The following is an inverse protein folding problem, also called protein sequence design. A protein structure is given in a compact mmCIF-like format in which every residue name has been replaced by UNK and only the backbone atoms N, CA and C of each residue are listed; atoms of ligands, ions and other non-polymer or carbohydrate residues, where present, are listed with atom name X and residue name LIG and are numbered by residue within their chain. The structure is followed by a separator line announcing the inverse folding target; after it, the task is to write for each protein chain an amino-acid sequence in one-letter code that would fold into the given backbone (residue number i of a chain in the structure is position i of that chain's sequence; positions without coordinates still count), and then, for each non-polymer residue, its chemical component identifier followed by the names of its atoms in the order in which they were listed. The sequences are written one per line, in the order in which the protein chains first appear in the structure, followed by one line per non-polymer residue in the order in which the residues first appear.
data_IF_464391486316
#
_entry.id   IF_464391486316
#
_cell.length_a   1.000
_cell.length_b   1.000
_cell.length_c   1.000
_cell.angle_alpha   90.00
_cell.angle_beta   90.00
_cell.angle_gamma   90.00
#
_symmetry.space_group_name_H-M   'P 1'
#
loop_
_entity.id
_entity.type
_entity.pdbx_description
1 polymer ?
#
# COMPACT_ATOMS: atom_id res chain seq x y z
N UNK A 1 11.57 16.24 13.34
CA UNK A 1 10.93 16.62 12.23
C UNK A 1 9.23 16.04 11.47
N UNK A 2 8.52 16.99 12.03
CA UNK A 2 7.16 15.91 11.98
C UNK A 2 6.26 16.14 10.90
N UNK A 3 6.33 14.84 9.81
CA UNK A 3 5.64 15.24 8.68
C UNK A 3 4.78 13.63 8.82
N UNK A 4 4.10 13.48 9.97
CA UNK A 4 2.84 12.26 9.44
C UNK A 4 1.28 12.51 10.45
N UNK A 5 1.25 13.81 10.06
CA UNK A 5 -0.19 14.21 10.48
C UNK A 5 -1.07 14.84 9.58
N UNK A 6 -1.26 14.72 8.27
CA UNK A 6 -2.37 14.60 7.39
C UNK A 6 -2.75 13.40 6.48
N UNK A 7 -3.82 12.92 6.90
CA UNK A 7 -4.87 12.11 6.31
C UNK A 7 -4.34 10.73 5.58
N UNK A 8 -4.13 9.75 6.81
CA UNK A 8 -4.87 8.50 5.89
C UNK A 8 -5.67 8.63 6.34
N UNK A 9 -6.82 8.20 5.34
CA UNK A 9 -8.11 8.03 5.14
C UNK A 9 -8.65 7.23 5.85
N UNK A 10 -8.65 6.71 6.85
CA UNK A 10 -9.32 5.87 8.00
C UNK A 10 -10.71 6.61 8.27
N UNK A 11 -11.75 6.00 7.83
CA UNK A 11 -12.53 7.11 7.90
C UNK A 11 -13.25 6.98 9.09
N UNK A 12 -12.66 8.03 9.65
CA UNK A 12 -13.55 8.67 10.81
C UNK A 12 -14.97 8.89 10.38
N UNK A 13 -15.73 8.46 9.85
CA UNK A 13 -17.70 8.45 10.14
C UNK A 13 -17.99 7.11 10.59
N UNK A 14 -18.29 7.40 12.02
CA UNK A 14 -19.19 6.33 12.57
C UNK A 14 -20.36 6.07 12.12
N UNK A 15 -20.56 4.47 12.86
CA UNK A 15 -21.66 4.15 12.26
C UNK A 15 -21.83 3.14 11.07
N UNK A 16 -21.40 1.70 11.29
CA UNK A 16 -22.42 0.80 11.15
C UNK A 16 -21.47 -0.75 10.52
N UNK A 17 -21.47 -1.26 12.03
CA UNK A 17 -21.28 -3.06 11.52
C UNK A 17 -20.13 -3.97 10.66
N UNK A 18 -19.57 -4.48 11.67
CA UNK A 18 -19.80 -5.92 11.14
C UNK A 18 -18.03 -6.24 10.40
N UNK A 19 -17.12 -5.73 10.24
CA UNK A 19 -15.59 -6.23 10.31
C UNK A 19 -15.08 -5.53 11.13
N UNK A 20 -13.78 -6.47 12.26
CA UNK A 20 -12.94 -5.70 13.03
C UNK A 20 -11.90 -5.76 12.09
N UNK A 21 -11.36 -4.82 11.21
CA UNK A 21 -10.28 -4.59 11.10
C UNK A 21 -9.32 -4.78 11.70
N UNK A 22 -8.27 -5.74 11.19
CA UNK A 22 -7.00 -6.05 12.37
C UNK A 22 -6.34 -4.42 12.63
N UNK A 23 -5.95 -4.47 13.78
CA UNK A 23 -5.28 -3.36 14.83
C UNK A 23 -4.00 -3.49 13.67
N UNK A 24 -3.91 -2.06 12.73
CA UNK A 24 -2.81 -1.80 12.23
C UNK A 24 -1.68 -1.39 13.50
N UNK A 25 -0.13 -2.19 13.74
CA UNK A 25 0.51 -1.29 14.22
C UNK A 25 1.32 -0.45 13.29
N UNK A 26 1.60 0.88 13.71
CA UNK A 26 2.09 1.37 12.90
C UNK A 26 3.27 1.26 12.99
N UNK A 27 3.63 1.35 14.07
CA UNK A 27 5.57 1.11 14.04
C UNK A 27 5.78 -0.10 13.61
N UNK A 28 5.41 -0.97 13.23
CA UNK A 28 6.00 -2.16 12.53
C UNK A 28 5.34 -2.09 10.83
N UNK A 29 4.31 -1.09 10.42
CA UNK A 29 3.79 -0.76 9.69
C UNK A 29 5.32 0.08 8.87
N UNK A 30 5.39 0.66 9.68
CA UNK A 30 6.20 2.50 9.28
C UNK A 30 7.90 0.94 9.08
N UNK A 31 8.28 0.22 9.97
CA UNK A 31 9.35 -0.61 9.37
C UNK A 31 8.99 -1.49 8.31
N UNK A 32 8.43 -1.83 8.38
CA UNK A 32 7.89 -2.35 7.13
C UNK A 32 7.92 -1.95 5.60
N UNK A 33 7.96 -1.03 5.87
CA UNK A 33 7.45 0.67 4.71
C UNK A 33 9.22 1.11 4.41
N UNK A 34 9.78 0.96 5.32
CA UNK A 34 11.43 1.30 5.23
C UNK A 34 12.12 0.36 4.77
N UNK A 35 11.76 -1.11 5.74
CA UNK A 35 12.43 -1.96 4.81
C UNK A 35 12.30 -2.75 3.11
N UNK A 36 10.86 -2.18 3.03
CA UNK A 36 10.63 -2.23 1.88
C UNK A 36 11.22 -0.98 0.42
N UNK A 37 11.36 -0.40 0.64
CA UNK A 37 12.09 1.19 0.35
C UNK A 37 13.93 0.87 0.31
N UNK A 38 14.81 0.39 0.94
CA UNK A 38 15.83 -0.03 0.71
C UNK A 38 16.13 -1.41 0.12
N UNK A 39 15.11 -2.31 -0.85
CA UNK A 39 15.52 -3.46 -1.23
C UNK A 39 15.59 -3.11 -3.01
N UNK A 40 16.89 -3.72 -3.36
CA UNK A 40 17.04 -3.65 -4.62
C UNK A 40 16.11 -3.86 -5.64
N UNK A 41 15.20 -5.05 -5.97
CA UNK A 41 14.19 -5.26 -6.53
C UNK A 41 13.04 -4.27 -6.49
N UNK A 42 12.97 -3.30 -5.82
CA UNK A 42 11.96 -2.28 -5.76
C UNK A 42 12.84 -1.04 -6.01
N UNK A 43 13.94 -1.02 -6.14
CA UNK A 43 14.86 0.13 -6.72
C UNK A 43 14.74 -0.09 -8.28
N UNK A 44 14.92 -1.26 -8.68
CA UNK A 44 14.77 -2.10 -10.13
C UNK A 44 13.40 -1.42 -11.10
N UNK A 45 12.24 -1.32 -10.07
CA UNK A 45 10.77 -0.33 -10.58
C UNK A 45 11.13 0.73 -11.11
N UNK A 46 12.01 1.42 -11.07
CA UNK A 46 12.39 2.87 -11.53
C UNK A 46 12.14 3.00 -13.05
N UNK A 47 11.31 3.87 -14.19
CA UNK A 47 11.51 3.81 -14.98
C UNK A 47 11.70 4.96 -15.57
N UNK A 48 12.24 5.83 -15.95
CA UNK A 48 12.15 7.39 -16.59
C UNK A 48 12.02 8.25 -15.19
N UNK A 49 13.06 7.78 -14.07
CA UNK A 49 12.29 8.37 -12.98
C UNK A 49 10.79 8.68 -12.44
N UNK A 50 9.64 7.68 -13.38
CA UNK A 50 8.69 7.02 -12.51
C UNK A 50 8.54 5.98 -11.86
N UNK A 51 7.55 5.46 -10.76
CA UNK A 51 7.96 4.37 -10.15
C UNK A 51 6.62 3.41 -10.88
N UNK A 52 7.09 2.20 -11.35
CA UNK A 52 5.99 1.07 -12.36
C UNK A 52 5.33 0.55 -10.80
N UNK A 53 4.20 0.98 -10.72
CA UNK A 53 3.23 1.18 -9.58
C UNK A 53 2.10 -0.51 -9.64
N UNK A 54 2.12 -0.76 -10.66
CA UNK A 54 1.39 -1.45 -11.30
C UNK A 54 2.10 -3.05 -10.67
N UNK A 55 3.56 -2.72 -10.95
CA UNK A 55 4.57 -4.13 -10.59
C UNK A 55 5.32 -4.04 -8.97
N UNK A 56 5.16 -3.05 -8.47
CA UNK A 56 5.51 -2.48 -7.38
C UNK A 56 4.51 -3.24 -6.49
N UNK A 57 2.98 -2.84 -6.66
CA UNK A 57 1.60 -3.12 -5.92
C UNK A 57 1.85 -5.01 -5.45
N UNK A 58 1.77 -6.03 -6.20
CA UNK A 58 2.08 -7.29 -5.78
C UNK A 58 3.08 -7.18 -4.72
N UNK A 59 4.68 -6.65 -4.84
CA UNK A 59 5.50 -6.64 -3.89
C UNK A 59 5.39 -6.26 -2.51
N UNK A 60 4.29 -5.18 -2.41
CA UNK A 60 3.61 -4.32 -1.82
C UNK A 60 2.60 -5.30 -0.35
N UNK A 61 1.51 -5.97 -1.40
CA UNK A 61 0.84 -6.85 -0.92
C UNK A 61 2.01 -7.95 0.22
N UNK A 62 2.47 -8.50 -1.13
CA UNK A 62 3.42 -9.84 -0.48
C UNK A 62 4.57 -9.69 0.52
N UNK A 63 4.62 -8.53 0.70
CA UNK A 63 6.24 -8.24 1.89
C UNK A 63 5.23 -7.98 2.94
N UNK A 64 4.09 -7.20 3.12
CA UNK A 64 3.04 -7.20 4.51
C UNK A 64 2.63 -8.06 5.03
N UNK A 65 1.96 -9.14 4.11
CA UNK A 65 1.43 -10.52 4.52
C UNK A 65 2.49 -11.28 4.94
N UNK A 66 3.77 -11.37 4.47
CA UNK A 66 5.20 -11.96 5.08
C UNK A 66 5.00 -11.76 6.45
N UNK A 67 5.23 -10.24 6.38
CA UNK A 67 5.71 -9.71 8.03
C UNK A 67 4.16 -9.63 8.71
N UNK A 68 3.26 -9.76 8.29
CA UNK A 68 2.16 -9.86 9.29
C UNK A 68 1.66 -11.16 10.05
N UNK A 69 2.39 -12.34 9.19
CA UNK A 69 1.94 -13.54 9.26
C UNK A 69 1.91 -14.81 10.54
N UNK A 70 2.44 -13.61 11.46
CA UNK A 70 2.71 -14.32 12.68
C UNK A 70 1.83 -13.50 13.65
N UNK A 71 1.26 -12.69 13.41
CA UNK A 71 0.78 -11.31 14.27
C UNK A 71 -0.50 -11.71 14.00
N UNK A 72 -1.11 -11.29 13.08
CA UNK A 72 -2.56 -11.94 12.65
C UNK A 72 -2.52 -12.42 11.03
N UNK A 73 -3.08 -13.47 11.19
CA UNK A 73 -3.09 -14.45 10.10
C UNK A 73 -4.00 -14.18 9.01
N UNK A 74 -4.14 -13.05 8.18
CA UNK A 74 -4.80 -12.91 7.20
C UNK A 74 -5.21 -14.13 6.22
N UNK A 75 -5.81 -14.34 5.30
CA UNK A 75 -6.16 -14.89 3.90
C UNK A 75 -5.12 -14.92 3.42
N UNK A 76 -4.41 -15.63 2.58
CA UNK A 76 -3.43 -15.31 2.07
C UNK A 76 -4.02 -14.60 0.06
N UNK A 77 -3.92 -13.29 0.01
CA UNK A 77 -4.50 -13.08 -1.27
C UNK A 77 -4.31 -13.31 -2.55
N UNK A 78 -5.53 -13.22 -3.28
CA UNK A 78 -5.60 -14.59 -3.83
C UNK A 78 -5.32 -13.41 -5.16
N UNK A 79 -4.36 -14.22 -5.83
CA UNK A 79 -3.35 -13.68 -7.29
C UNK A 79 -4.25 -12.74 -8.28
N UNK A 80 -5.25 -13.00 -8.71
CA UNK A 80 -5.85 -12.76 -9.51
C UNK A 80 -6.67 -11.21 -9.46
N UNK A 81 -7.00 -11.19 -7.77
CA UNK A 81 -7.50 -10.39 -7.28
C UNK A 81 -6.42 -8.95 -6.78
N UNK A 82 -5.13 -9.29 -6.60
CA UNK A 82 -4.01 -8.05 -6.47
C UNK A 82 -3.79 -7.94 -7.93
N UNK A 83 -3.65 -8.67 -8.85
CA UNK A 83 -3.83 -8.27 -10.13
C UNK A 83 -4.36 -7.11 -10.51
N UNK A 84 -5.73 -7.43 -9.95
CA UNK A 84 -6.73 -6.09 -10.58
C UNK A 84 -6.90 -4.94 -9.60
N UNK A 85 -6.38 -5.25 -8.71
CA UNK A 85 -6.58 -4.16 -7.74
C UNK A 85 -4.80 -3.32 -7.98
N UNK A 86 -4.13 -4.06 -8.50
CA UNK A 86 -2.49 -3.29 -8.90
C UNK A 86 -2.91 -2.06 -9.68
N UNK A 87 -3.71 -2.58 -11.03
CA UNK A 87 -4.40 -1.92 -12.25
C UNK A 87 -5.70 -0.81 -12.12
N UNK A 88 -6.13 -1.53 -11.09
CA UNK A 88 -7.04 -0.24 -9.87
C UNK A 88 -6.31 0.76 -9.18
N UNK A 89 -5.39 0.79 -8.53
CA UNK A 89 -4.00 0.84 -7.98
C UNK A 89 -3.37 2.12 -9.13
N UNK A 90 -2.75 1.60 -10.15
CA UNK A 90 -2.27 2.64 -11.47
C UNK A 90 -3.14 3.49 -12.26
N UNK A 91 -4.40 2.87 -12.51
CA UNK A 91 -5.15 4.18 -12.78
C UNK A 91 -5.47 5.07 -12.02
N UNK A 92 -5.84 4.85 -10.62
CA UNK A 92 -5.82 5.93 -9.91
C UNK A 92 -4.89 7.39 -9.75
N UNK A 93 -4.35 6.62 -10.21
CA UNK A 93 -2.79 7.99 -10.42
C UNK A 93 -3.19 8.60 -11.14
N UNK A 94 -2.86 7.67 -12.59
CA UNK A 94 -2.72 8.09 -13.58
C UNK A 94 -4.12 9.26 -14.23
N UNK A 95 -5.25 8.66 -13.80
CA UNK A 95 -6.70 9.57 -13.91
C UNK A 95 -6.64 10.49 -13.63
N UNK A 96 -6.77 10.33 -12.06
CA UNK A 96 -6.49 11.62 -11.30
C UNK A 96 -5.99 12.59 -11.35
N UNK A 97 -4.54 12.67 -11.80
CA UNK A 97 -3.27 13.27 -12.04
C UNK A 97 -2.79 13.76 -11.13
N UNK A 98 -2.63 12.58 -10.52
CA UNK A 98 -2.13 12.47 -8.56
C UNK A 98 -0.29 12.25 -9.04
N UNK A 99 -0.02 13.43 -8.54
CA UNK A 99 1.74 13.05 -8.45
C UNK A 99 2.11 11.90 -7.21
N UNK A 100 2.72 10.85 -7.94
CA UNK A 100 2.92 9.99 -7.01
C UNK A 100 3.98 10.21 -6.39
N UNK A 101 4.12 9.85 -4.54
CA UNK A 101 5.51 10.42 -3.79
C UNK A 101 6.18 10.79 -3.86
N UNK A 102 7.35 11.80 -4.05
CA UNK A 102 8.71 11.77 -4.44
C UNK A 102 9.72 12.28 -3.09
N UNK A 103 10.57 11.61 -3.31
CA UNK A 103 11.57 12.27 -1.84
C UNK A 103 12.34 13.72 -2.31
N UNK A 104 12.86 14.45 -1.54
CA UNK A 104 13.84 15.46 -1.92
C UNK A 104 14.89 15.87 -2.76
N UNK A 105 15.48 14.09 -3.64
CA UNK A 105 16.16 14.05 -4.47
C UNK A 105 14.95 13.33 -5.93
N UNK A 106 13.87 13.95 -5.82
CA UNK A 106 12.81 13.72 -6.94
C UNK A 106 12.18 12.13 -7.20
N UNK A 107 13.16 10.72 -6.45
CA UNK A 107 13.01 9.47 -6.94
C UNK A 107 11.51 9.13 -5.94
N UNK A 108 10.95 7.94 -6.62
CA UNK A 108 10.16 7.66 -5.92
C UNK A 108 10.10 7.52 -4.22
N UNK A 109 9.02 8.22 -3.44
CA UNK A 109 9.00 7.88 -1.99
C UNK A 109 8.34 6.45 -1.77
N UNK A 110 8.94 5.54 -1.58
CA UNK A 110 9.12 4.00 -1.62
C UNK A 110 7.72 3.46 -0.35
N UNK A 111 8.67 4.43 0.65
CA UNK A 111 7.78 4.31 1.97
C UNK A 111 6.14 4.66 1.92
N UNK A 112 5.98 5.97 1.47
CA UNK A 112 4.57 6.44 1.27
C UNK A 112 4.38 5.84 -0.45
N UNK A 113 4.66 5.20 -0.84
CA UNK A 113 4.10 4.36 -1.83
C UNK A 113 3.59 2.87 -1.27
N UNK A 114 4.17 2.32 -0.49
CA UNK A 114 3.73 0.90 0.80
C UNK A 114 2.52 1.22 0.79
N UNK A 115 2.64 2.66 2.19
CA UNK A 115 1.54 2.66 2.67
C UNK A 115 0.29 3.07 1.94
N UNK A 116 0.57 3.60 0.80
CA UNK A 116 -0.75 4.11 -0.16
C UNK A 116 -1.60 3.05 -0.55
N UNK A 117 0.20 1.79 -1.46
CA UNK A 117 -0.67 0.35 -1.98
C UNK A 117 -1.71 -0.51 -0.49
N UNK A 118 -0.97 -0.47 0.46
CA UNK A 118 -1.99 -1.13 1.53
C UNK A 118 -2.97 -0.79 1.78
N UNK A 119 -3.21 0.60 1.94
CA UNK A 119 -4.47 1.55 2.25
C UNK A 119 -5.56 1.32 1.31
N UNK A 120 -4.93 1.09 -0.40
CA UNK A 120 -5.80 0.80 -0.78
C UNK A 120 -6.22 -0.69 -1.22
N UNK A 121 -5.80 -1.65 -0.76
CA UNK A 121 -5.57 -2.95 -0.93
C UNK A 121 -6.84 -3.27 0.51
N UNK A 122 -6.26 -3.06 1.58
CA UNK A 122 -7.36 -3.31 2.43
C UNK A 122 -8.21 -2.30 2.79
N UNK A 123 -8.70 -1.37 2.26
CA UNK A 123 -9.62 -0.30 2.03
C UNK A 123 -10.21 0.12 1.03
N UNK A 124 -9.83 -0.59 0.16
CA UNK A 124 -10.82 -1.02 -1.08
C UNK A 124 -10.83 -2.47 -1.46
N UNK A 125 -9.49 -2.96 -2.05
CA UNK A 125 -9.51 -4.26 -2.26
C UNK A 125 -10.08 -5.77 -1.94
N UNK A 126 -10.22 -5.62 -0.70
CA UNK A 126 -10.49 -6.56 0.47
C UNK A 126 -12.26 -6.36 0.70
N UNK A 127 -13.08 -5.60 0.63
CA UNK A 127 -13.90 -5.06 0.90
C UNK A 127 -14.96 -5.22 -0.18
N UNK A 128 -14.35 -4.93 -1.73
CA UNK A 128 -14.84 -5.73 -3.26
C UNK A 128 -15.18 -7.17 -3.10
N UNK A 129 -14.03 -7.67 -2.44
CA UNK A 129 -14.32 -9.19 -2.34
C UNK A 129 -15.16 -9.98 -1.73
N UNK A 130 -15.82 -9.65 -0.55
CA UNK A 130 -16.62 -9.88 0.44
C UNK A 130 -18.20 -9.37 -0.01
N UNK A 131 -18.51 -9.28 -1.19
CA UNK A 131 -19.54 -8.97 -1.49
C UNK A 131 -19.68 -9.34 -2.57
#
# INVERSE_FOLDING_TARGET
MNCYRQAVVFGALGLAMGADLPAVDFEQLDEAARAFAQRDDVQALVEDNRPQLAKAYPLVIRDYFIRSANTDPLPEPRPTQVAKCARHYEMTWLQRRYVWPVTEDGTPDWRSIYIQALDHYLGFCLRQSQR
#
